data_IF_568405887718
#
_entry.id   IF_568405887718
#
_cell.length_a   1.000
_cell.length_b   1.000
_cell.length_c   1.000
_cell.angle_alpha   90.00
_cell.angle_beta   90.00
_cell.angle_gamma   90.00
#
_symmetry.space_group_name_H-M   'P 1'
#
loop_
_entity.id
_entity.type
_entity.pdbx_description
1 polymer ?
#
# COMPACT_ATOMS: atom_id res chain seq x y z
N UNK A 1 1.04 6.86 -21.29
CA UNK A 1 1.55 7.25 -20.07
C UNK A 1 1.56 6.75 -18.92
N UNK A 2 1.69 5.80 -18.58
CA UNK A 2 1.13 5.17 -17.15
C UNK A 2 2.55 6.08 -16.76
N UNK A 3 1.37 6.61 -15.85
CA UNK A 3 2.53 7.72 -14.16
C UNK A 3 3.30 6.57 -13.47
N UNK A 4 4.35 6.55 -13.69
CA UNK A 4 4.97 5.48 -12.67
C UNK A 4 5.31 6.33 -11.51
N UNK A 5 4.62 6.88 -10.92
CA UNK A 5 4.55 7.61 -9.39
C UNK A 5 4.30 6.47 -8.53
N UNK A 6 5.67 6.10 -8.05
CA UNK A 6 5.72 4.74 -6.70
C UNK A 6 5.04 6.12 -5.71
N UNK A 7 3.83 5.13 -5.31
CA UNK A 7 3.53 5.61 -4.08
C UNK A 7 3.50 5.16 -2.92
N UNK A 8 4.80 3.88 -2.53
CA UNK A 8 5.58 3.66 -1.84
C UNK A 8 7.14 3.53 -1.84
N UNK A 9 7.29 4.62 -1.59
CA UNK A 9 8.74 5.63 -1.50
C UNK A 9 9.38 5.49 -0.08
N UNK A 10 9.44 5.68 0.77
CA UNK A 10 9.77 5.38 1.63
C UNK A 10 9.74 4.40 2.97
N UNK A 11 10.36 3.81 3.45
CA UNK A 11 9.84 2.69 4.48
C UNK A 11 9.65 1.05 4.13
N UNK A 12 10.27 0.95 2.94
CA UNK A 12 10.12 -0.23 1.80
C UNK A 12 10.94 -0.61 1.06
N UNK A 13 12.36 -0.15 1.65
CA UNK A 13 13.29 -0.84 1.00
C UNK A 13 14.05 -2.37 1.60
N UNK A 14 14.45 -2.84 0.92
CA UNK A 14 15.08 -4.57 0.98
C UNK A 14 15.95 -3.78 2.88
N UNK A 15 15.89 -5.14 3.77
CA UNK A 15 15.98 -4.14 4.91
C UNK A 15 15.57 -3.81 6.00
N UNK A 16 14.44 -3.35 5.43
CA UNK A 16 13.13 -2.82 6.30
C UNK A 16 12.08 -3.74 7.05
N UNK A 17 12.74 -3.39 8.38
CA UNK A 17 11.57 -4.11 9.73
C UNK A 17 10.16 -2.89 9.49
N UNK A 18 9.18 -4.16 9.30
CA UNK A 18 8.01 -3.92 9.68
C UNK A 18 7.25 -4.51 10.68
N UNK A 19 6.88 -3.76 11.74
CA UNK A 19 6.42 -3.89 13.36
C UNK A 19 4.74 -3.98 13.13
N UNK A 20 4.36 -4.81 13.42
CA UNK A 20 2.74 -5.37 13.40
C UNK A 20 2.77 -5.34 15.06
N UNK A 21 1.47 -4.39 15.94
CA UNK A 21 1.74 -4.50 16.66
C UNK A 21 0.34 -6.08 17.21
N UNK A 22 -0.89 -5.73 16.27
CA UNK A 22 -2.07 -6.67 16.85
C UNK A 22 -2.17 -7.43 15.20
N UNK A 23 -2.66 -8.39 16.08
CA UNK A 23 -3.76 -8.96 17.02
C UNK A 23 -2.23 -9.44 17.92
N UNK A 24 -1.36 -9.72 17.15
CA UNK A 24 -0.23 -10.03 18.21
C UNK A 24 1.00 -9.33 17.93
N UNK A 25 2.07 -8.72 18.35
CA UNK A 25 3.23 -8.34 17.99
C UNK A 25 3.90 -9.13 17.24
N UNK A 26 4.48 -9.10 15.78
CA UNK A 26 4.81 -9.21 15.04
C UNK A 26 5.78 -8.32 14.45
N UNK A 27 6.93 -9.38 13.72
CA UNK A 27 8.31 -8.62 13.20
C UNK A 27 8.42 -9.00 11.74
N UNK A 28 8.96 -8.56 10.50
CA UNK A 28 8.85 -9.11 9.51
C UNK A 28 9.80 -7.84 8.54
N UNK A 29 10.98 -8.76 8.31
CA UNK A 29 11.72 -7.97 7.35
C UNK A 29 11.62 -7.87 5.68
N UNK A 30 11.73 -7.12 5.08
CA UNK A 30 11.26 -7.24 3.96
C UNK A 30 12.54 -7.18 3.40
N UNK A 31 12.43 -8.56 2.53
CA UNK A 31 13.51 -9.12 1.60
C UNK A 31 13.46 -8.19 -0.14
N UNK A 32 12.47 -8.36 -0.04
CA UNK A 32 12.08 -7.55 -1.77
C UNK A 32 10.73 -6.50 -2.10
N UNK A 33 10.53 -6.23 -2.74
CA UNK A 33 9.12 -5.45 -3.15
C UNK A 33 8.99 -6.05 -4.89
N UNK A 34 7.94 -6.73 -4.93
CA UNK A 34 7.12 -7.49 -6.34
C UNK A 34 6.38 -7.58 -6.48
N UNK A 35 5.33 -6.06 -6.64
CA UNK A 35 5.37 -5.14 -7.52
C UNK A 35 4.58 -4.06 -6.81
N UNK A 36 4.02 -2.71 -7.40
CA UNK A 36 3.24 -1.74 -6.99
C UNK A 36 2.27 -1.36 -7.64
N UNK A 37 0.88 -0.98 -7.51
CA UNK A 37 0.03 -1.30 -8.14
C UNK A 37 -0.86 -0.25 -7.91
N UNK A 38 -1.37 0.75 -8.60
CA UNK A 38 -2.92 1.83 -8.21
C UNK A 38 -3.86 1.37 -9.01
N UNK A 39 -5.35 1.83 -8.17
CA UNK A 39 -5.82 1.63 -8.95
C UNK A 39 -7.05 2.82 -8.52
N UNK A 40 -7.86 3.72 -9.47
CA UNK A 40 -8.37 4.53 -9.73
C UNK A 40 -9.42 4.67 -9.87
N UNK A 41 -10.60 4.83 -8.97
CA UNK A 41 -11.84 4.60 -8.69
C UNK A 41 -12.55 6.27 -9.82
N UNK A 42 -13.69 5.57 -10.64
CA UNK A 42 -14.24 6.90 -11.03
C UNK A 42 -15.70 7.32 -10.33
N UNK A 43 -16.23 8.53 -10.52
CA UNK A 43 -16.99 9.01 -9.50
C UNK A 43 -18.06 8.21 -9.70
N UNK A 44 -18.10 7.68 -10.34
CA UNK A 44 -19.79 6.74 -10.72
C UNK A 44 -19.44 5.42 -9.77
N UNK A 45 -18.10 4.60 -9.96
CA UNK A 45 -17.78 3.72 -8.74
C UNK A 45 -17.78 4.29 -7.33
N UNK A 46 -17.36 5.55 -7.19
CA UNK A 46 -17.59 5.80 -5.44
C UNK A 46 -18.91 5.73 -5.26
N UNK A 47 -19.64 7.01 -6.25
CA UNK A 47 -21.26 6.78 -5.91
C UNK A 47 -22.12 5.60 -5.56
N UNK A 48 -21.72 5.11 -6.66
CA UNK A 48 -22.77 3.37 -6.41
C UNK A 48 -21.94 2.59 -5.30
N UNK A 49 -21.03 2.15 -5.06
CA UNK A 49 -20.36 1.48 -4.48
C UNK A 49 -19.39 1.90 -3.18
N UNK A 50 -19.28 3.12 -3.00
CA UNK A 50 -18.37 3.53 -1.98
C UNK A 50 -17.07 3.61 -2.19
N UNK A 51 -15.78 3.21 -3.85
CA UNK A 51 -15.32 2.79 -3.92
C UNK A 51 -13.93 3.90 -3.94
N UNK A 52 -13.48 3.64 -3.48
CA UNK A 52 -11.97 4.55 -2.89
C UNK A 52 -10.63 4.21 -3.72
N UNK A 53 -10.40 5.21 -3.84
CA UNK A 53 -9.09 4.92 -5.29
C UNK A 53 -7.89 4.26 -4.04
N UNK A 54 -6.73 3.62 -4.84
CA UNK A 54 -5.74 3.36 -3.79
C UNK A 54 -4.84 2.48 -4.45
N UNK A 55 -3.98 2.57 -3.76
CA UNK A 55 -2.67 1.70 -3.86
C UNK A 55 -2.15 0.52 -3.50
N UNK A 56 -1.07 -0.36 -3.92
CA UNK A 56 -0.97 -1.30 -3.07
C UNK A 56 0.20 -1.97 -3.38
N UNK A 57 1.30 -2.40 -2.82
CA UNK A 57 2.75 -2.91 -2.85
C UNK A 57 2.72 -4.31 -2.00
N UNK A 58 3.18 -5.06 -3.09
CA UNK A 58 3.54 -6.91 -2.84
C UNK A 58 4.91 -6.95 -1.93
N UNK A 59 5.05 -7.60 -0.95
CA UNK A 59 6.38 -7.49 -0.30
C UNK A 59 6.88 -8.87 -0.34
N UNK A 60 7.97 -9.82 -0.23
CA UNK A 60 8.30 -10.47 0.25
C UNK A 60 9.26 -10.45 1.72
N UNK A 61 8.72 -11.15 2.18
CA UNK A 61 9.11 -10.89 4.04
C UNK A 61 9.61 -11.77 4.52
N UNK A 62 10.91 -12.31 5.23
CA UNK A 62 11.00 -13.23 6.47
C UNK A 62 11.11 -12.99 7.93
N UNK A 63 10.61 -13.51 8.41
CA UNK A 63 10.97 -13.48 10.21
C UNK A 63 12.42 -13.14 10.66
N UNK A 64 12.81 -12.15 11.41
CA UNK A 64 14.12 -11.56 10.93
C UNK A 64 15.25 -12.14 12.07
N UNK A 65 14.40 -12.95 12.95
CA UNK A 65 15.12 -13.95 13.87
C UNK A 65 14.97 -15.64 13.62
N UNK A 66 13.33 -15.83 12.52
CA UNK A 66 14.14 -17.24 11.89
C UNK A 66 13.51 -17.19 10.19
N UNK A 67 15.02 -16.77 9.94
CA UNK A 67 14.91 -16.85 8.54
C UNK A 67 14.29 -17.38 7.70
N UNK A 68 14.18 -18.42 7.74
CA UNK A 68 13.63 -19.74 6.89
C UNK A 68 12.18 -19.24 6.83
N UNK A 69 11.46 -18.90 7.68
CA UNK A 69 10.09 -18.39 8.01
C UNK A 69 9.81 -16.98 6.83
N UNK A 70 8.93 -17.53 6.23
CA UNK A 70 9.04 -16.56 4.70
C UNK A 70 7.17 -16.42 4.82
N UNK A 71 6.94 -14.95 4.23
CA UNK A 71 5.61 -14.51 4.36
C UNK A 71 5.45 -13.66 3.03
N UNK A 72 4.39 -13.68 2.51
CA UNK A 72 4.01 -12.39 1.48
C UNK A 72 2.90 -10.95 2.17
N UNK A 73 3.49 -9.95 2.18
CA UNK A 73 2.63 -9.15 2.94
C UNK A 73 2.36 -7.96 1.77
N UNK A 74 0.78 -7.52 1.73
CA UNK A 74 0.34 -6.67 0.74
C UNK A 74 -0.06 -5.24 1.63
N UNK A 75 0.44 -3.67 1.85
CA UNK A 75 0.20 -2.79 2.43
C UNK A 75 -0.57 -2.47 0.70
N UNK A 76 -1.49 -1.34 1.94
CA UNK A 76 -2.93 -0.68 1.02
C UNK A 76 -2.49 0.45 1.61
N UNK A 77 -2.43 1.94 0.46
CA UNK A 77 -2.60 3.06 1.08
C UNK A 77 -3.92 3.38 0.10
N UNK A 78 -4.88 4.39 1.17
CA UNK A 78 -6.10 5.14 0.23
C UNK A 78 -5.17 6.05 -0.69
N UNK A 79 -5.51 6.47 -1.80
CA UNK A 79 -5.12 7.78 -2.68
C UNK A 79 -6.20 8.53 -3.02
N UNK A 80 -5.62 9.99 -3.52
CA UNK A 80 -6.85 11.05 -3.61
C UNK A 80 -7.74 10.08 -5.34
N UNK A 81 -8.81 10.24 -5.48
CA UNK A 81 -9.47 10.52 -6.74
C UNK A 81 -8.23 11.34 -7.44
N UNK A 82 -8.35 11.24 -8.86
CA UNK A 82 -7.68 12.08 -10.08
C UNK A 82 -8.90 12.86 -10.03
N UNK A 83 -7.69 14.33 -10.43
CA UNK A 83 -8.36 15.93 -10.04
C UNK A 83 -8.92 16.17 -8.63
N UNK A 84 -8.85 15.42 -7.55
CA UNK A 84 -9.20 15.89 -6.38
C UNK A 84 -8.44 16.38 -5.38
N UNK A 85 -6.71 16.00 -6.17
CA UNK A 85 -5.14 16.02 -5.17
C UNK A 85 -5.57 17.31 -4.89
N UNK A 86 -5.76 18.75 -4.79
CA UNK A 86 -6.14 19.98 -4.45
C UNK A 86 -7.21 20.51 -3.53
N UNK A 87 -8.57 19.36 -3.79
CA UNK A 87 -9.88 19.45 -2.61
C UNK A 87 -9.60 19.32 -1.52
N UNK A 88 -10.33 19.67 -0.86
CA UNK A 88 -10.70 19.60 0.72
C UNK A 88 -10.30 17.70 1.07
N UNK A 89 -10.03 17.37 2.12
CA UNK A 89 -9.31 15.60 2.47
C UNK A 89 -10.91 14.75 2.28
N UNK A 90 -12.17 15.18 2.20
CA UNK A 90 -13.83 14.72 2.07
C UNK A 90 -13.83 14.34 1.04
N UNK A 91 -13.50 15.58 -0.02
CA UNK A 91 -13.47 15.51 -1.25
C UNK A 91 -12.56 14.51 -1.79
N UNK A 92 -11.64 14.47 -1.29
CA UNK A 92 -9.93 13.71 -2.20
C UNK A 92 -10.32 12.40 -1.79
N UNK A 93 -10.96 11.86 -0.32
CA UNK A 93 -11.25 10.96 0.02
C UNK A 93 -12.47 10.00 -0.58
N UNK A 94 -13.10 10.25 -0.79
CA UNK A 94 -14.39 10.18 -1.69
C UNK A 94 -13.56 9.70 -3.75
#
# INVERSE_FOLDING_TARGET
MTSSLLWFRKGTAPGTIITLDKPLSSRWKILEKLNECDDQGTVEQNNAYGFRSFASAKFLCCDPQRRATKAFMRAYIQVPHRTTEIDDADTRGQ
#
